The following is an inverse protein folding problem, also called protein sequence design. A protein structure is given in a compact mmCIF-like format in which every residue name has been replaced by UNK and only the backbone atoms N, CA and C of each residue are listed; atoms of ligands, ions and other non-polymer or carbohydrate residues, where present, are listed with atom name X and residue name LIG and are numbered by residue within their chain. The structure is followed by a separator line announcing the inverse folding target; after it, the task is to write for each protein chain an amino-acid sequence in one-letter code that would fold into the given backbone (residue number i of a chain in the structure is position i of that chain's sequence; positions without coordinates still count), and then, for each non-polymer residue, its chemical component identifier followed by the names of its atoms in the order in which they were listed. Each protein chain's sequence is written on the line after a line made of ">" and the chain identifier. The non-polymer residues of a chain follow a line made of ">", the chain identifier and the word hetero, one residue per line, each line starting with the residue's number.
data_IF_299759509748
#
_entry.id   IF_299759509748
#
_cell.length_a   1.000
_cell.length_b   1.000
_cell.length_c   1.000
_cell.angle_alpha   90.00
_cell.angle_beta   90.00
_cell.angle_gamma   90.00
#
_symmetry.space_group_name_H-M   'P 1'
#
loop_
_entity.id
_entity.type
_entity.pdbx_description
1 polymer ?
#
# COMPACT_ATOMS: atom_id res chain seq x y z
N UNK A 1 -3.96 -8.92 -6.12
CA UNK A 1 -4.29 -8.91 -7.46
C UNK A 1 -2.77 -7.73 -7.59
N UNK A 2 -1.56 -8.00 -8.51
CA UNK A 2 -0.34 -7.43 -8.85
C UNK A 2 -0.71 -6.08 -9.62
N UNK A 3 -0.39 -4.87 -8.81
CA UNK A 3 -0.41 -3.51 -9.54
C UNK A 3 0.14 -3.22 -10.75
N UNK A 4 -0.72 -2.92 -11.89
CA UNK A 4 -0.23 -2.53 -13.02
C UNK A 4 0.40 -0.92 -13.19
N UNK A 5 1.90 -1.35 -13.56
CA UNK A 5 2.36 0.16 -13.64
C UNK A 5 1.74 1.46 -14.27
N UNK A 6 0.10 1.39 -14.76
CA UNK A 6 -0.68 2.47 -14.90
C UNK A 6 -1.37 2.50 -13.89
N UNK A 7 -1.98 1.86 -12.86
CA UNK A 7 -2.42 1.96 -11.89
C UNK A 7 -1.13 2.53 -10.63
N UNK A 8 -0.17 2.48 -10.84
CA UNK A 8 0.57 3.21 -10.36
C UNK A 8 1.17 4.40 -10.17
N UNK A 9 1.65 4.72 -12.11
CA UNK A 9 1.43 6.00 -12.38
C UNK A 9 -0.25 6.75 -12.07
N UNK A 10 -0.78 6.26 -12.47
CA UNK A 10 -2.83 6.89 -11.95
C UNK A 10 -2.94 7.33 -10.44
N UNK A 11 -2.47 6.55 -9.55
CA UNK A 11 -2.34 6.52 -8.06
C UNK A 11 -2.68 8.14 -7.62
N UNK A 12 -3.41 8.31 -7.04
CA UNK A 12 -3.72 10.29 -6.66
C UNK A 12 -3.33 10.14 -5.27
N UNK A 13 -3.00 10.93 -4.46
CA UNK A 13 -2.85 11.35 -2.90
C UNK A 13 -4.25 11.33 -2.63
N UNK A 14 -4.37 10.98 -1.32
CA UNK A 14 -5.97 11.09 -0.81
C UNK A 14 -5.73 12.01 0.38
N UNK A 15 -7.12 12.68 0.86
CA UNK A 15 -6.94 13.11 2.27
C UNK A 15 -6.19 12.34 3.49
N UNK A 16 -6.33 10.75 3.60
CA UNK A 16 -5.76 9.75 3.86
C UNK A 16 -4.71 8.99 3.29
N UNK A 17 -3.33 8.65 3.83
CA UNK A 17 -2.88 7.73 2.70
C UNK A 17 -3.44 6.26 2.69
N UNK A 18 -2.88 6.24 1.69
CA UNK A 18 -3.56 5.40 1.35
C UNK A 18 -2.40 4.07 0.74
N UNK A 19 -2.71 2.49 0.98
CA UNK A 19 -1.70 1.80 0.38
C UNK A 19 -2.61 0.57 -0.39
N UNK A 20 -1.51 0.56 -1.73
CA UNK A 20 -2.26 -0.38 -2.81
C UNK A 20 -1.36 -1.52 -2.76
N UNK A 21 -1.98 -2.79 -2.43
CA UNK A 21 -1.46 -3.71 -2.31
C UNK A 21 -0.77 -4.40 -3.44
N UNK A 22 0.62 -5.00 -3.91
CA UNK A 22 0.77 -5.75 -5.03
C UNK A 22 0.85 -7.07 -4.87
N UNK A 23 1.31 -7.72 -3.81
CA UNK A 23 1.54 -8.86 -3.43
C UNK A 23 2.37 -9.03 -2.27
N UNK A 24 2.40 -10.52 -1.78
CA UNK A 24 3.84 -11.31 -0.97
C UNK A 24 4.05 -9.88 0.09
N UNK A 25 3.33 -8.96 0.62
CA UNK A 25 3.08 -7.81 1.80
C UNK A 25 4.31 -7.15 1.40
N UNK A 26 4.37 -6.51 -0.36
CA UNK A 26 4.83 -5.21 -1.20
C UNK A 26 3.67 -4.55 -1.10
N UNK A 27 3.49 -3.13 -0.70
CA UNK A 27 2.49 -2.32 -1.21
C UNK A 27 3.48 -1.18 -1.56
N UNK A 28 2.60 -0.30 -2.38
CA UNK A 28 2.63 1.62 -2.78
C UNK A 28 2.15 2.55 -1.92
N UNK A 29 2.51 2.98 -0.78
CA UNK A 29 2.15 3.90 0.30
C UNK A 29 2.17 5.15 -0.72
N UNK A 30 0.56 5.57 -0.49
CA UNK A 30 0.47 7.21 -1.06
C UNK A 30 0.73 8.01 0.16
N UNK A 31 1.43 9.16 -0.02
CA UNK A 31 1.22 10.11 1.20
C UNK A 31 0.27 10.90 0.76
N UNK A 32 -0.69 12.00 1.44
CA UNK A 32 -1.29 12.50 1.57
C UNK A 32 -0.71 14.01 1.19
N UNK A 33 1.01 14.28 0.89
CA UNK A 33 1.11 15.25 0.55
C UNK A 33 1.83 14.73 -0.62
N UNK A 34 1.64 13.40 -1.59
CA UNK A 34 1.51 13.17 -2.93
C UNK A 34 2.80 12.17 -3.37
N UNK A 35 3.45 11.86 -1.88
CA UNK A 35 4.89 11.04 -2.14
C UNK A 35 4.22 9.83 -2.36
N UNK A 36 4.66 9.03 -3.30
CA UNK A 36 4.71 7.82 -3.40
C UNK A 36 5.36 6.73 -3.33
N UNK A 37 5.72 5.76 -2.21
CA UNK A 37 6.38 4.59 -1.76
C UNK A 37 6.56 3.47 -1.75
N UNK A 38 7.60 2.38 -2.30
CA UNK A 38 7.18 1.34 -2.02
C UNK A 38 7.82 1.26 -0.53
N UNK A 39 6.72 -0.07 0.06
CA UNK A 39 7.15 -0.28 1.47
C UNK A 39 6.66 -2.11 1.36
N UNK A 40 7.72 -2.93 1.81
CA UNK A 40 7.29 -3.89 2.27
C UNK A 40 6.45 -3.93 3.67
N UNK A 41 5.84 -4.48 3.71
CA UNK A 41 4.85 -4.96 5.22
C UNK A 41 5.47 -6.42 5.48
N UNK A 42 6.30 -6.33 6.88
CA UNK A 42 7.11 -7.25 7.61
C UNK A 42 5.65 -7.89 8.69
N UNK A 43 4.81 -8.28 8.39
CA UNK A 43 4.13 -9.08 9.14
C UNK A 43 4.15 -9.62 10.15
N UNK A 44 5.29 -9.39 10.82
CA UNK A 44 5.84 -10.19 11.89
C UNK A 44 4.82 -10.41 13.26
N UNK A 45 3.96 -8.97 13.55
CA UNK A 45 3.86 -9.19 15.03
C UNK A 45 2.34 -8.72 15.21
N UNK A 46 1.53 -8.02 13.50
CA UNK A 46 0.76 -7.08 13.54
C UNK A 46 -1.02 -8.14 12.90
N UNK A 47 -0.62 -9.61 13.56
CA UNK A 47 -1.92 -9.64 12.59
C UNK A 47 -2.77 -10.47 13.77
N UNK A 48 -2.72 -9.90 15.22
CA UNK A 48 -3.34 -10.44 16.46
C UNK A 48 -4.35 -9.46 16.52
N UNK A 49 -5.38 -9.43 15.33
CA UNK A 49 -6.42 -8.57 15.68
C UNK A 49 -7.77 -8.49 14.40
N UNK A 50 -7.42 -9.28 13.33
CA UNK A 50 -8.80 -9.88 12.90
C UNK A 50 -8.68 -10.78 12.22
N UNK A 51 -9.55 -11.81 12.59
CA UNK A 51 -10.18 -12.57 11.89
C UNK A 51 -10.88 -14.32 12.74
N UNK A 52 -12.58 -14.80 12.90
CA UNK A 52 -13.46 -13.93 12.35
C UNK A 52 -14.12 -13.21 13.69
#
# INVERSE_FOLDING_TARGET
>A
MPLSDISVRNAKPQQKPAKLFDGGGLFLFIAPTGGKMWRQGTTSWEMKGCAP
#
